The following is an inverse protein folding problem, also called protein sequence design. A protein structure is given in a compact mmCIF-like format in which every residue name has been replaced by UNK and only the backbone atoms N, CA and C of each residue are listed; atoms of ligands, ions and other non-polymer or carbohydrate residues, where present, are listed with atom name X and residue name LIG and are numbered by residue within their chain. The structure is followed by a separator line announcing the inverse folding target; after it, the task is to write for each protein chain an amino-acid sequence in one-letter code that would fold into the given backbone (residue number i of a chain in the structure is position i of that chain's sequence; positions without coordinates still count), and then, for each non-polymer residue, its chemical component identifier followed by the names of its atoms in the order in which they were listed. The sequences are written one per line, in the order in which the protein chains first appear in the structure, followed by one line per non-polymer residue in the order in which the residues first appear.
data_IF_014247440173
#
_entry.id   IF_014247440173
#
_cell.length_a   1.000
_cell.length_b   1.000
_cell.length_c   1.000
_cell.angle_alpha   90.00
_cell.angle_beta   90.00
_cell.angle_gamma   90.00
#
_symmetry.space_group_name_H-M   'P 1'
#
loop_
_entity.id
_entity.type
_entity.pdbx_description
1 polymer ?
#
# COMPACT_ATOMS: atom_id res chain seq x y z
N UNK A 1 -1.94 0.82 -7.68
CA UNK A 1 -2.31 1.42 -6.59
C UNK A 1 -1.41 2.41 -5.77
N UNK A 2 -2.17 3.61 -5.52
CA UNK A 2 -2.09 4.06 -4.14
C UNK A 2 -2.86 4.59 -3.76
N UNK A 3 -3.07 4.12 -2.29
CA UNK A 3 -4.70 4.36 -1.52
C UNK A 3 -4.35 4.41 0.42
N UNK A 4 -5.49 5.04 0.71
CA UNK A 4 -5.50 5.28 2.63
C UNK A 4 -5.53 3.55 2.77
N UNK A 5 -4.53 3.70 3.83
CA UNK A 5 -5.49 2.11 4.76
C UNK A 5 -6.78 1.76 4.62
N UNK A 6 -7.61 3.43 5.79
CA UNK A 6 -8.67 3.48 6.21
C UNK A 6 -9.60 4.86 5.46
N UNK A 7 -10.40 3.36 4.84
CA UNK A 7 -11.63 4.46 4.13
C UNK A 7 -12.56 4.30 4.42
N UNK A 8 -13.81 5.05 4.68
CA UNK A 8 -15.17 4.92 5.13
C UNK A 8 -15.77 3.75 3.68
N UNK A 9 -16.26 2.56 4.19
CA UNK A 9 -17.03 1.79 3.76
C UNK A 9 -15.98 0.24 3.18
N UNK A 10 -14.76 0.50 2.72
CA UNK A 10 -13.84 -0.45 2.25
C UNK A 10 -12.28 0.08 3.38
N UNK A 11 -11.88 -1.13 3.18
CA UNK A 11 -10.26 -0.85 3.49
C UNK A 11 -8.99 -0.57 2.32
N UNK A 12 -8.14 -0.27 2.07
CA UNK A 12 -7.36 -0.07 0.98
C UNK A 12 -6.70 -1.24 0.68
N UNK A 13 -6.91 -2.10 1.94
CA UNK A 13 -6.05 -3.60 1.50
C UNK A 13 -7.46 -4.43 0.95
N UNK A 14 -8.71 -4.31 1.45
CA UNK A 14 -9.71 -4.89 0.45
C UNK A 14 -10.11 -4.48 -0.96
N UNK A 15 -9.48 -3.24 -1.44
CA UNK A 15 -9.50 -2.57 -2.55
C UNK A 15 -8.44 -3.52 -3.04
N UNK A 16 -7.57 -3.20 -2.78
CA UNK A 16 -6.30 -3.64 -3.75
C UNK A 16 -6.25 -5.47 -4.30
N UNK A 17 -6.91 -5.84 -2.81
CA UNK A 17 -7.47 -7.62 -3.37
C UNK A 17 -8.40 -7.64 -4.28
N UNK A 18 -9.70 -6.77 -4.34
CA UNK A 18 -10.13 -6.72 -5.44
C UNK A 18 -9.76 -6.45 -6.84
N UNK A 19 -9.11 -5.71 -6.95
CA UNK A 19 -8.14 -5.21 -8.05
C UNK A 19 -7.43 -6.07 -8.79
N UNK A 20 -7.12 -6.60 -7.26
CA UNK A 20 -5.63 -8.26 -7.97
C UNK A 20 -6.27 -8.94 -8.58
N UNK A 21 -7.78 -9.70 -8.55
CA UNK A 21 -8.50 -10.36 -9.17
C UNK A 21 -8.66 -10.02 -11.00
N UNK A 22 -9.03 -8.97 -10.73
CA UNK A 22 -8.30 -8.52 -12.41
C UNK A 22 -6.77 -8.15 -12.89
N UNK A 23 -5.83 -7.61 -12.02
CA UNK A 23 -4.65 -7.47 -12.58
C UNK A 23 -3.67 -7.82 -11.33
N UNK A 24 -3.26 -9.29 -11.89
CA UNK A 24 -2.82 -10.25 -10.68
C UNK A 24 -1.05 -9.27 -10.70
N UNK A 25 -0.93 -9.36 -9.74
CA UNK A 25 0.64 -8.64 -8.88
C UNK A 25 0.67 -7.34 -9.33
N UNK A 26 -0.97 -6.64 -9.13
CA UNK A 26 -0.61 -4.80 -9.08
C UNK A 26 -0.34 -4.51 -7.79
N UNK A 27 0.94 -3.75 -8.22
CA UNK A 27 2.14 -3.21 -7.15
C UNK A 27 0.18 -2.15 -6.12
N UNK A 28 0.58 -2.16 -5.06
CA UNK A 28 -0.05 -1.42 -4.14
C UNK A 28 1.27 -0.91 -2.92
N UNK A 29 0.90 0.85 -2.96
CA UNK A 29 1.40 1.66 -2.13
C UNK A 29 0.64 1.84 -1.12
N UNK A 30 0.37 1.27 0.19
CA UNK A 30 -0.87 2.00 1.24
C UNK A 30 0.05 2.92 1.95
N UNK A 31 -1.21 4.21 2.03
CA UNK A 31 -0.25 4.89 2.59
C UNK A 31 -1.19 4.80 4.33
N UNK A 32 -1.02 4.90 5.92
CA UNK A 32 -1.14 4.49 6.37
C UNK A 32 -0.97 6.32 8.01
N UNK A 33 -1.92 5.80 8.92
CA UNK A 33 -1.85 7.06 10.33
C UNK A 33 -0.96 6.84 10.99
N UNK A 34 -0.56 7.21 12.51
CA UNK A 34 -0.05 7.03 13.12
C UNK A 34 -0.96 5.54 14.39
N UNK A 35 -1.99 5.22 13.55
CA UNK A 35 -2.27 4.23 14.61
C UNK A 35 -2.76 2.88 13.99
N UNK A 36 -2.42 3.17 12.48
CA UNK A 36 -2.66 1.66 12.19
C UNK A 36 -1.51 1.13 11.74
N UNK A 37 -0.56 1.12 12.13
CA UNK A 37 0.79 0.44 12.03
C UNK A 37 0.82 -1.07 12.21
N UNK A 38 -0.55 -0.83 13.24
CA UNK A 38 -0.63 -2.43 13.86
C UNK A 38 -1.16 -3.58 13.09
N UNK A 39 -1.43 -2.93 11.48
CA UNK A 39 -2.66 -3.70 10.90
C UNK A 39 -1.37 -4.39 9.53
N UNK A 40 -0.22 -3.89 9.88
CA UNK A 40 0.57 -4.78 9.37
C UNK A 40 0.28 -6.44 9.25
N UNK A 41 -0.08 -6.75 8.31
CA UNK A 41 -0.65 -8.33 8.71
C UNK A 41 1.06 -8.79 8.56
N UNK A 42 1.25 -9.45 9.57
CA UNK A 42 2.79 -10.45 10.02
C UNK A 42 2.94 -11.56 8.55
N UNK A 43 1.77 -11.39 7.49
CA UNK A 43 2.04 -12.39 6.43
C UNK A 43 2.46 -11.72 4.59
N UNK A 44 3.18 -10.53 4.91
CA UNK A 44 3.38 -10.13 3.61
C UNK A 44 4.59 -10.68 3.15
N UNK A 45 4.07 -11.59 2.54
CA UNK A 45 5.68 -12.50 1.57
C UNK A 45 5.26 -11.80 0.08
N UNK A 46 4.18 -10.80 -0.01
CA UNK A 46 4.20 -10.30 -1.24
C UNK A 46 4.94 -8.84 -1.85
N UNK A 47 5.72 -9.08 -2.63
CA UNK A 47 6.95 -8.35 -3.11
C UNK A 47 6.15 -7.23 -4.11
N UNK A 48 4.72 -7.27 -3.88
CA UNK A 48 3.80 -6.18 -4.54
C UNK A 48 3.62 -5.17 -4.08
N UNK A 49 3.75 -5.24 -2.55
CA UNK A 49 3.11 -4.18 -1.76
C UNK A 49 4.03 -3.57 -0.88
N UNK A 50 3.86 -2.14 -0.39
CA UNK A 50 4.61 -1.10 0.16
C UNK A 50 3.83 -0.15 1.06
N UNK A 51 4.31 0.44 2.03
CA UNK A 51 3.57 0.91 2.98
C UNK A 51 4.40 2.48 2.84
N UNK A 52 3.82 3.25 3.48
CA UNK A 52 4.00 4.69 3.93
C UNK A 52 3.42 5.54 4.97
N UNK A 53 4.05 5.56 6.07
CA UNK A 53 3.61 6.69 7.22
C UNK A 53 3.40 7.73 6.69
N UNK A 54 2.39 8.27 7.46
CA UNK A 54 2.04 10.01 7.50
C UNK A 54 2.64 10.28 9.15
N UNK A 55 2.74 11.68 8.95
CA UNK A 55 3.13 12.95 7.69
C UNK A 55 4.81 12.01 7.03
N UNK A 56 4.46 12.12 5.96
CA UNK A 56 5.63 12.33 4.64
C UNK A 56 6.01 13.24 3.96
N UNK A 57 7.19 13.48 3.35
CA UNK A 57 7.19 13.96 2.72
C UNK A 57 7.35 14.24 1.14
N UNK A 58 7.60 14.60 0.05
CA UNK A 58 7.55 14.21 -1.03
C UNK A 58 8.42 13.66 -2.21
N UNK A 59 10.01 13.93 -1.35
CA UNK A 59 10.77 12.74 -1.71
C UNK A 59 10.67 11.59 -1.40
N UNK A 60 9.99 11.36 -0.38
CA UNK A 60 9.77 9.96 0.67
C UNK A 60 8.50 8.97 -0.38
N UNK A 61 7.68 9.84 -0.57
CA UNK A 61 6.44 8.84 -1.91
C UNK A 61 6.96 8.61 -3.30
N UNK A 62 7.82 9.54 -3.47
CA UNK A 62 8.12 9.45 -4.98
C UNK A 62 9.56 7.90 -5.19
N UNK A 63 10.50 8.28 -4.06
CA UNK A 63 11.06 7.06 -3.41
C UNK A 63 10.38 5.72 -3.49
N UNK A 64 9.25 5.97 -2.72
CA UNK A 64 8.50 4.72 -2.22
C UNK A 64 7.45 3.89 -3.62
N UNK A 65 7.25 4.98 -4.56
CA UNK A 65 6.52 4.34 -6.13
C UNK A 65 7.77 3.87 -6.97
N UNK A 66 8.79 4.52 -6.64
CA UNK A 66 10.07 4.34 -7.60
C UNK A 66 10.65 2.20 -7.34
N UNK A 67 10.51 2.80 -5.86
CA UNK A 67 11.04 1.06 -5.02
C UNK A 67 9.89 -0.12 -5.51
N UNK A 68 8.60 0.29 -5.57
CA UNK A 68 7.41 -0.29 -6.07
C UNK A 68 7.24 -0.92 -7.21
N UNK A 69 7.70 -0.10 -8.20
CA UNK A 69 7.87 -0.56 -9.81
C UNK A 69 9.20 -0.79 -10.33
N UNK A 70 10.12 -0.68 -9.44
CA UNK A 70 11.33 -1.53 -9.95
C UNK A 70 11.37 -3.06 -9.52
N UNK A 71 9.94 -3.56 -8.46
CA UNK A 71 10.15 -4.89 -7.96
C UNK A 71 9.13 -5.53 -9.06
N UNK A 72 8.21 -4.56 -9.97
CA UNK A 72 7.13 -5.00 -10.62
C UNK A 72 7.71 -5.15 -12.05
#
# INVERSE_FOLDING_TARGET
LLTDIVMPGMTGHELAQTLRQQRPGLPALFISGYADTDFIPSRVRDTSTAFLQKPFTQSEIIIAIESLMRRY
#
